data_IF_994541040145
#
_entry.id   IF_994541040145
#
_cell.length_a   1.000
_cell.length_b   1.000
_cell.length_c   1.000
_cell.angle_alpha   90.00
_cell.angle_beta   90.00
_cell.angle_gamma   90.00
#
_symmetry.space_group_name_H-M   'P 1'
#
loop_
_entity.id
_entity.type
_entity.pdbx_description
1 polymer ?
#
# COMPACT_ATOMS: atom_id res chain seq x y z
N UNK A 1 10.36 -4.10 13.79
CA UNK A 1 10.34 -4.59 12.55
C UNK A 1 10.58 -3.46 11.81
N UNK A 2 11.76 -3.26 11.31
CA UNK A 2 11.70 -1.72 10.39
C UNK A 2 11.27 -2.18 9.24
N UNK A 3 10.62 -0.88 8.42
CA UNK A 3 10.13 -1.26 6.91
C UNK A 3 11.46 -1.05 6.31
N UNK A 4 10.80 -1.99 5.05
CA UNK A 4 11.91 -1.20 3.83
C UNK A 4 11.79 -0.55 3.28
N UNK A 5 13.43 0.79 2.43
CA UNK A 5 12.54 1.96 1.79
C UNK A 5 11.31 1.68 0.81
N UNK A 6 11.52 0.97 -0.01
CA UNK A 6 10.25 0.47 -0.59
C UNK A 6 8.45 0.62 -0.10
N UNK A 7 9.15 -0.13 1.15
CA UNK A 7 7.44 0.20 1.95
C UNK A 7 7.14 1.33 2.59
N UNK A 8 8.15 2.52 2.88
CA UNK A 8 8.22 3.34 3.46
C UNK A 8 7.85 4.43 2.07
N UNK A 9 8.11 4.08 0.80
CA UNK A 9 7.81 4.70 -0.03
C UNK A 9 5.98 4.50 -0.37
N UNK A 10 5.37 3.29 -0.37
CA UNK A 10 4.45 3.42 -0.53
C UNK A 10 3.44 3.59 0.42
N UNK A 11 3.65 4.09 1.82
CA UNK A 11 3.50 4.47 2.63
C UNK A 11 3.09 5.65 2.86
N UNK A 12 4.19 6.27 2.48
CA UNK A 12 4.40 8.59 2.17
C UNK A 12 3.10 8.48 1.58
N UNK A 13 2.99 7.70 -0.01
CA UNK A 13 2.44 7.73 -1.06
C UNK A 13 0.60 8.05 -0.11
N UNK A 14 0.38 6.75 0.90
CA UNK A 14 -0.64 7.03 1.34
C UNK A 14 -1.12 7.78 2.00
N UNK A 15 -0.08 8.24 2.53
CA UNK A 15 -0.19 9.11 3.53
C UNK A 15 -0.52 10.49 3.31
N UNK A 16 0.02 10.75 1.95
CA UNK A 16 -0.83 11.70 1.01
C UNK A 16 -2.14 11.83 0.22
N UNK A 17 -2.82 10.69 0.13
CA UNK A 17 -3.68 10.44 -0.52
C UNK A 17 -5.12 9.95 0.22
N UNK A 18 -6.12 10.35 0.51
CA UNK A 18 -7.28 9.44 1.40
C UNK A 18 -6.79 7.74 1.26
N UNK A 19 -7.61 7.82 -0.52
CA UNK A 19 -7.20 5.68 -0.22
C UNK A 19 -6.66 5.61 -1.26
N UNK A 20 -6.12 4.53 -1.59
CA UNK A 20 -5.66 4.41 -3.26
C UNK A 20 -6.13 2.64 -3.51
N UNK A 21 -6.54 2.30 -4.53
CA UNK A 21 -6.24 0.84 -4.90
C UNK A 21 -4.74 0.09 -5.26
N UNK A 22 -4.68 -0.52 -5.42
CA UNK A 22 -3.19 -1.56 -5.27
C UNK A 22 -2.94 -0.75 -6.81
N UNK A 23 -3.26 -0.78 -8.01
CA UNK A 23 -3.13 -0.59 -9.75
C UNK A 23 -3.00 0.98 -9.49
N UNK A 24 -3.36 2.09 -8.35
CA UNK A 24 -3.26 3.24 -8.32
C UNK A 24 -1.89 3.67 -7.91
N UNK A 25 -1.51 2.68 -6.67
CA UNK A 25 -0.37 2.65 -6.11
C UNK A 25 0.85 2.02 -7.01
N UNK A 26 0.59 0.87 -8.00
CA UNK A 26 1.87 0.15 -8.62
C UNK A 26 2.33 1.51 -10.32
N UNK A 27 0.63 1.90 -10.62
CA UNK A 27 1.59 3.20 -11.39
C UNK A 27 2.08 4.50 -10.71
N UNK A 28 2.07 4.69 -9.29
CA UNK A 28 2.55 5.88 -8.80
C UNK A 28 4.30 5.42 -8.26
N UNK A 29 4.25 4.54 -8.08
CA UNK A 29 5.75 3.91 -7.61
C UNK A 29 6.71 3.05 -8.40
N UNK A 30 5.98 2.76 -9.41
CA UNK A 30 6.55 2.05 -10.29
C UNK A 30 6.70 0.46 -10.07
N UNK A 31 6.15 -0.12 -9.28
CA UNK A 31 6.04 -1.30 -8.59
C UNK A 31 5.28 -2.67 -9.62
N UNK A 32 6.08 -3.56 -9.51
CA UNK A 32 5.45 -4.89 -10.38
C UNK A 32 4.02 -5.40 -9.53
N UNK A 33 2.90 -5.50 -10.15
CA UNK A 33 1.91 -6.14 -9.05
C UNK A 33 2.14 -7.41 -7.66
N UNK A 34 3.31 -8.53 -8.22
CA UNK A 34 4.03 -9.06 -7.37
C UNK A 34 4.40 -8.30 -5.84
N UNK A 35 5.44 -7.37 -6.29
CA UNK A 35 6.09 -6.82 -5.43
C UNK A 35 5.34 -5.94 -4.69
N UNK A 36 4.23 -5.22 -5.35
CA UNK A 36 3.61 -3.80 -4.76
C UNK A 36 2.83 -5.28 -3.81
N UNK A 37 1.73 -5.91 -3.92
CA UNK A 37 0.81 -7.11 -3.13
C UNK A 37 1.83 -7.72 -1.79
N UNK A 38 3.60 -7.85 -1.93
CA UNK A 38 3.96 -8.35 -1.12
C UNK A 38 4.51 -6.92 0.06
N UNK A 39 4.42 -5.50 -0.31
CA UNK A 39 4.76 -4.59 0.20
C UNK A 39 3.09 -4.20 0.84
N UNK A 40 2.66 -4.43 0.64
CA UNK A 40 1.15 -3.88 1.42
C UNK A 40 0.97 -4.97 2.32
N UNK A 41 0.96 -6.42 2.20
CA UNK A 41 1.21 -7.40 2.56
C UNK A 41 1.40 -7.03 4.41
N UNK A 42 3.33 -6.47 3.52
CA UNK A 42 4.21 -6.15 5.18
C UNK A 42 3.60 -4.94 5.81
N UNK A 43 3.02 -3.95 4.92
CA UNK A 43 2.04 -2.58 5.48
C UNK A 43 1.33 -2.83 6.33
N UNK A 44 0.56 -3.63 6.27
CA UNK A 44 -0.71 -4.56 6.56
C UNK A 44 0.19 -5.38 7.91
N UNK A 45 0.54 -5.76 8.22
CA UNK A 45 1.12 -7.16 8.55
C UNK A 45 1.50 -5.86 10.34
N UNK A 46 2.25 -4.51 9.57
CA UNK A 46 3.12 -3.87 10.52
C UNK A 46 1.68 -2.71 11.06
N UNK A 47 0.64 -2.87 10.88
CA UNK A 47 -0.11 -1.86 11.23
C UNK A 47 -0.37 -0.51 10.98
N UNK A 48 0.49 -0.23 9.83
CA UNK A 48 0.74 1.42 9.30
C UNK A 48 -0.59 1.60 8.25
N UNK A 49 -1.33 0.23 7.73
CA UNK A 49 -2.15 0.97 6.67
C UNK A 49 -3.48 -0.37 7.19
N UNK A 50 -4.59 0.34 6.60
CA UNK A 50 -5.70 -0.51 6.77
C UNK A 50 -6.63 -0.53 5.12
N UNK A 51 -6.67 -2.23 4.70
CA UNK A 51 -7.45 -2.42 3.49
C UNK A 51 -9.12 -1.65 3.93
N UNK A 52 -9.68 -0.96 3.12
CA UNK A 52 -10.96 -0.82 2.64
C UNK A 52 -11.92 -1.79 1.58
N UNK A 53 -12.84 -2.30 2.37
CA UNK A 53 -13.48 -3.13 1.07
C UNK A 53 -13.00 -4.02 0.96
N UNK A 54 -13.86 -5.10 0.07
CA UNK A 54 -13.83 -6.35 -0.52
C UNK A 54 -13.67 -6.69 -2.12
N UNK A 55 -13.02 -7.15 -2.65
CA UNK A 55 -12.86 -7.79 -4.09
C UNK A 55 -12.30 -6.52 -4.75
N UNK A 56 -12.62 -5.85 -5.53
CA UNK A 56 -12.23 -5.22 -6.82
C UNK A 56 -11.96 -3.81 -6.77
N UNK A 57 -13.27 -3.46 -5.24
CA UNK A 57 -13.05 -2.70 -4.54
C UNK A 57 -12.09 -2.18 -3.64
N UNK A 58 -11.58 -2.78 -3.37
CA UNK A 58 -10.32 -3.13 -2.73
C UNK A 58 -9.73 -1.60 -2.54
N UNK A 59 -9.78 -1.05 -1.42
CA UNK A 59 -8.45 0.25 -1.57
C UNK A 59 -7.51 0.16 -0.37
N UNK A 60 -6.42 0.50 -0.02
CA UNK A 60 -5.73 1.32 0.86
C UNK A 60 -5.97 2.74 1.80
N UNK A 61 -5.71 2.76 3.25
CA UNK A 61 -5.27 4.01 3.46
C UNK A 61 -4.11 3.78 4.48
N UNK A 62 -3.57 4.98 5.31
CA UNK A 62 -3.34 4.96 6.49
C UNK A 62 -4.26 4.96 7.89
N UNK A 63 -3.53 4.47 8.87
CA UNK A 63 -3.96 4.46 9.95
C UNK A 63 -3.84 5.64 10.67
#
# INVERSE_FOLDING_TARGET
MELSPESKQILMLLKQSESLKRKEIEKAVGFSQSKTTRLLKELLEAKQIAKIGSGPTTKYKTI
#
